data_IF_600804881791
#
_entry.id   IF_600804881791
#
_cell.length_a   1.000
_cell.length_b   1.000
_cell.length_c   1.000
_cell.angle_alpha   90.00
_cell.angle_beta   90.00
_cell.angle_gamma   90.00
#
_symmetry.space_group_name_H-M   'P 1'
#
loop_
_entity.id
_entity.type
_entity.pdbx_description
1 polymer ?
#
# COMPACT_ATOMS: atom_id res chain seq x y z
N UNK A 1 -5.20 -32.99 -21.29
CA UNK A 1 -6.31 -32.79 -21.46
C UNK A 1 -7.32 -31.62 -23.01
N UNK A 2 -6.06 -30.78 -23.37
CA UNK A 2 -6.80 -30.35 -24.28
C UNK A 2 -7.32 -31.11 -25.51
N UNK A 3 -6.32 -32.18 -25.80
CA UNK A 3 -6.83 -33.15 -26.83
C UNK A 3 -7.46 -34.11 -26.83
N UNK A 4 -8.15 -34.47 -25.47
CA UNK A 4 -8.83 -35.26 -24.87
C UNK A 4 -10.37 -34.39 -25.29
N UNK A 5 -10.15 -33.19 -24.69
CA UNK A 5 -11.48 -32.33 -24.76
C UNK A 5 -11.72 -31.05 -25.68
N UNK A 6 -11.76 -31.49 -26.45
CA UNK A 6 -11.61 -30.80 -27.83
C UNK A 6 -12.90 -29.50 -27.37
N UNK A 7 -14.05 -29.79 -27.24
CA UNK A 7 -15.48 -29.43 -27.31
C UNK A 7 -15.06 -28.68 -26.08
N UNK A 8 -14.73 -28.80 -25.02
CA UNK A 8 -14.27 -27.60 -23.55
C UNK A 8 -13.43 -26.49 -24.40
N UNK A 9 -12.98 -26.30 -25.25
CA UNK A 9 -11.93 -25.47 -25.86
C UNK A 9 -12.91 -24.53 -26.77
N UNK A 10 -12.69 -23.02 -25.98
CA UNK A 10 -13.54 -22.08 -27.18
C UNK A 10 -11.95 -22.06 -27.88
N UNK A 11 -11.85 -22.16 -29.64
CA UNK A 11 -11.04 -20.83 -30.62
C UNK A 11 -11.70 -20.09 -30.72
N UNK A 12 -9.83 -19.23 -30.96
CA UNK A 12 -10.88 -17.79 -31.12
C UNK A 12 -10.90 -17.85 -32.41
N UNK A 13 -12.78 -17.74 -32.59
CA UNK A 13 -12.89 -17.35 -34.14
C UNK A 13 -12.93 -16.10 -34.05
N UNK A 14 -11.91 -15.26 -34.96
CA UNK A 14 -11.67 -13.71 -35.78
C UNK A 14 -12.45 -13.06 -35.13
N UNK A 15 -11.73 -11.88 -34.32
CA UNK A 15 -12.36 -11.10 -33.67
C UNK A 15 -11.49 -10.71 -32.82
N UNK A 16 -11.43 -11.01 -32.03
CA UNK A 16 -10.67 -11.07 -30.32
C UNK A 16 -9.32 -10.25 -30.65
N UNK A 17 -8.42 -10.66 -31.57
CA UNK A 17 -7.35 -10.38 -31.70
C UNK A 17 -6.69 -8.72 -32.10
N UNK A 18 -7.99 -8.27 -32.40
CA UNK A 18 -7.70 -6.43 -32.97
C UNK A 18 -7.68 -5.73 -31.66
N UNK A 19 -8.43 -6.51 -30.45
CA UNK A 19 -8.05 -5.37 -29.19
C UNK A 19 -7.08 -5.94 -28.27
N UNK A 20 -6.69 -6.95 -28.42
CA UNK A 20 -5.36 -7.16 -27.31
C UNK A 20 -4.35 -7.28 -28.78
N UNK A 21 -3.45 -6.27 -29.18
CA UNK A 21 -2.02 -5.83 -29.65
C UNK A 21 -1.61 -7.54 -29.32
N UNK A 22 -0.45 -7.87 -30.24
CA UNK A 22 0.03 -9.04 -30.00
C UNK A 22 1.03 -9.24 -29.23
N UNK A 23 0.60 -9.45 -27.64
CA UNK A 23 1.12 -9.82 -26.91
C UNK A 23 1.90 -11.23 -26.80
N UNK A 24 3.14 -11.16 -26.79
CA UNK A 24 4.24 -12.07 -27.06
C UNK A 24 3.56 -13.69 -25.99
N UNK A 25 2.97 -13.11 -25.25
CA UNK A 25 2.37 -13.86 -24.10
C UNK A 25 1.09 -14.89 -24.52
N UNK A 26 0.30 -14.68 -25.71
CA UNK A 26 -0.52 -14.83 -26.03
C UNK A 26 -0.46 -14.92 -27.30
N UNK A 27 0.01 -15.69 -27.70
CA UNK A 27 0.12 -15.69 -29.27
C UNK A 27 -1.04 -16.42 -30.21
N UNK A 28 -0.98 -15.05 -31.07
CA UNK A 28 -2.07 -15.59 -32.11
C UNK A 28 -2.96 -16.70 -32.06
N UNK A 29 -4.22 -17.55 -31.73
CA UNK A 29 -4.36 -18.89 -31.60
C UNK A 29 -4.58 -19.63 -30.22
N UNK A 30 -4.34 -18.53 -29.36
CA UNK A 30 -4.79 -18.75 -27.76
C UNK A 30 -6.06 -19.44 -27.57
N UNK A 31 -6.28 -20.83 -27.39
CA UNK A 31 -7.26 -21.82 -26.85
C UNK A 31 -8.04 -21.30 -25.70
N UNK A 32 -8.92 -20.45 -25.31
CA UNK A 32 -9.71 -20.42 -24.05
C UNK A 32 -10.35 -21.88 -23.85
N UNK A 33 -10.14 -21.76 -22.31
CA UNK A 33 -11.02 -22.73 -21.87
C UNK A 33 -12.81 -22.44 -21.74
N UNK A 34 -13.73 -23.01 -22.18
CA UNK A 34 -15.13 -22.79 -22.01
C UNK A 34 -15.76 -23.23 -20.40
N UNK A 35 -15.75 -22.33 -19.70
CA UNK A 35 -16.40 -22.27 -18.55
C UNK A 35 -18.04 -22.85 -18.58
N UNK A 36 -19.05 -22.44 -19.32
CA UNK A 36 -19.87 -23.06 -19.04
C UNK A 36 -19.85 -24.92 -19.81
N UNK A 37 -18.40 -25.83 -19.80
CA UNK A 37 -18.44 -27.03 -20.45
C UNK A 37 -18.15 -27.65 -19.00
N UNK A 38 -19.05 -29.10 -18.78
CA UNK A 38 -18.76 -29.63 -17.72
C UNK A 38 -17.11 -29.97 -17.57
N UNK A 39 -16.54 -30.68 -18.35
CA UNK A 39 -15.09 -30.93 -18.41
C UNK A 39 -13.81 -29.87 -17.85
N UNK A 40 -14.60 -28.70 -18.07
CA UNK A 40 -13.97 -27.72 -18.13
C UNK A 40 -14.06 -26.76 -16.67
N UNK A 41 -15.20 -27.22 -16.25
CA UNK A 41 -15.35 -26.81 -14.88
C UNK A 41 -14.51 -27.83 -13.72
N UNK A 42 -14.66 -28.82 -13.92
CA UNK A 42 -13.88 -30.57 -13.71
C UNK A 42 -12.55 -29.67 -13.23
N UNK A 43 -11.98 -29.57 -14.53
CA UNK A 43 -10.23 -29.27 -14.75
C UNK A 43 -10.30 -28.51 -13.85
N UNK A 44 -10.64 -26.93 -14.07
CA UNK A 44 -10.63 -25.62 -13.11
C UNK A 44 -10.86 -25.80 -11.57
N UNK A 45 -11.90 -26.60 -10.82
CA UNK A 45 -12.01 -27.22 -9.86
C UNK A 45 -10.99 -28.65 -9.26
N UNK A 46 -10.24 -29.31 -9.95
CA UNK A 46 -9.15 -29.81 -9.79
C UNK A 46 -8.17 -29.31 -9.79
N UNK A 47 -7.60 -27.86 -10.45
CA UNK A 47 -6.66 -26.84 -10.33
C UNK A 47 -6.67 -26.40 -9.02
N UNK A 48 -7.32 -25.64 -8.70
CA UNK A 48 -7.54 -25.23 -7.32
C UNK A 48 -7.43 -26.15 -6.17
N UNK A 49 -8.14 -27.25 -6.17
CA UNK A 49 -8.09 -28.01 -5.01
C UNK A 49 -6.60 -28.66 -5.13
N UNK A 50 -5.98 -28.91 -5.89
CA UNK A 50 -4.43 -29.64 -6.41
C UNK A 50 -3.58 -28.52 -5.47
N UNK A 51 -3.73 -27.11 -5.63
CA UNK A 51 -3.24 -26.33 -5.07
C UNK A 51 -4.03 -26.22 -3.23
N UNK A 52 -4.50 -26.27 -3.13
CA UNK A 52 -5.00 -26.33 -1.45
C UNK A 52 -4.63 -27.29 -1.05
N UNK A 53 -4.71 -28.70 -1.17
CA UNK A 53 -4.43 -29.99 -1.01
C UNK A 53 -2.54 -29.52 -1.11
N UNK A 54 -2.05 -29.06 -1.43
CA UNK A 54 -0.39 -29.00 -1.53
C UNK A 54 -0.54 -28.12 -0.26
N UNK A 55 -1.35 -27.64 0.21
CA UNK A 55 -0.75 -26.76 1.20
C UNK A 55 -0.85 -24.66 1.18
N UNK A 56 -1.26 -24.64 -0.17
CA UNK A 56 -1.16 -23.53 -0.30
C UNK A 56 -2.40 -22.24 0.30
N UNK A 57 -2.06 -21.03 1.36
CA UNK A 57 -3.23 -20.77 1.98
C UNK A 57 -3.99 -19.44 0.80
N UNK A 58 -2.71 -19.03 -0.11
CA UNK A 58 -2.99 -17.89 -0.98
C UNK A 58 -2.75 -18.44 -2.87
N UNK A 59 -3.92 -17.55 -4.16
CA UNK A 59 -3.84 -18.39 -5.02
C UNK A 59 -4.36 -16.59 -5.71
N UNK A 60 -3.17 -16.19 -6.66
CA UNK A 60 -3.96 -15.45 -7.51
C UNK A 60 -4.23 -15.90 -8.75
N UNK A 61 -5.41 -15.88 -9.11
CA UNK A 61 -6.03 -16.32 -10.05
C UNK A 61 -6.28 -14.88 -11.46
N UNK A 62 -5.55 -14.91 -12.33
CA UNK A 62 -5.21 -14.01 -13.96
C UNK A 62 -6.07 -14.40 -14.72
N UNK A 63 -5.96 -13.63 -15.55
CA UNK A 63 -6.46 -13.13 -17.18
C UNK A 63 -7.88 -14.15 -17.03
N UNK A 64 -8.78 -14.21 -16.56
CA UNK A 64 -9.95 -14.81 -16.41
C UNK A 64 -11.07 -13.70 -17.32
N UNK A 65 -10.55 -12.95 -17.83
CA UNK A 65 -11.69 -12.25 -18.91
C UNK A 65 -12.39 -13.47 -19.82
N UNK A 66 -12.00 -14.47 -19.43
CA UNK A 66 -12.98 -15.56 -19.73
C UNK A 66 -14.74 -15.88 -19.40
N UNK A 67 -15.12 -15.22 -17.93
CA UNK A 67 -16.06 -15.03 -17.89
C UNK A 67 -17.22 -14.08 -18.57
N UNK A 68 -16.12 -13.35 -19.55
CA UNK A 68 -16.92 -12.30 -20.13
C UNK A 68 -17.33 -13.21 -21.41
N UNK A 69 -16.83 -14.40 -21.75
CA UNK A 69 -17.04 -15.33 -22.80
C UNK A 69 -18.17 -16.42 -22.39
N UNK A 70 -18.52 -16.19 -21.78
CA UNK A 70 -19.40 -17.56 -21.30
C UNK A 70 -20.75 -17.43 -22.58
N UNK A 71 -20.43 -18.88 -23.10
CA UNK A 71 -21.29 -18.80 -24.26
C UNK A 71 -23.05 -19.94 -24.18
N UNK A 72 -23.51 -19.41 -22.42
CA UNK A 72 -24.73 -19.82 -22.39
C UNK A 72 -25.37 -18.95 -22.28
N UNK A 73 -26.46 -18.94 -23.59
CA UNK A 73 -27.44 -17.64 -23.49
C UNK A 73 -28.06 -16.99 -22.92
N UNK A 74 -28.56 -18.35 -21.74
CA UNK A 74 -29.33 -18.25 -20.75
C UNK A 74 -28.85 -17.06 -19.29
N UNK A 75 -27.78 -16.99 -19.54
CA UNK A 75 -26.46 -16.15 -19.01
C UNK A 75 -26.07 -15.27 -19.27
N UNK A 76 -26.38 -13.94 -18.57
CA UNK A 76 -25.94 -12.31 -18.40
C UNK A 76 -24.55 -12.80 -17.74
N UNK A 77 -23.52 -11.99 -18.67
CA UNK A 77 -21.97 -11.77 -18.51
C UNK A 77 -21.87 -11.64 -16.82
N UNK A 78 -22.67 -10.96 -15.97
CA UNK A 78 -22.37 -11.32 -14.82
C UNK A 78 -22.62 -12.57 -13.86
N UNK A 79 -24.05 -13.18 -14.61
CA UNK A 79 -24.03 -14.44 -13.51
C UNK A 79 -23.26 -15.20 -14.15
N UNK A 80 -22.53 -15.45 -15.22
CA UNK A 80 -21.50 -16.34 -16.18
C UNK A 80 -20.00 -15.85 -15.00
N UNK A 81 -20.27 -14.59 -14.84
CA UNK A 81 -19.10 -14.34 -13.77
C UNK A 81 -18.85 -14.60 -12.32
N UNK A 82 -20.34 -15.12 -11.60
CA UNK A 82 -20.39 -15.10 -10.63
C UNK A 82 -20.54 -16.82 -10.41
N UNK A 83 -20.61 -17.50 -11.53
CA UNK A 83 -20.84 -19.07 -10.95
C UNK A 83 -19.47 -19.56 -11.23
N UNK A 84 -18.75 -18.49 -12.54
CA UNK A 84 -17.24 -19.23 -12.38
C UNK A 84 -16.79 -18.72 -10.92
N UNK A 85 -16.57 -17.70 -10.44
CA UNK A 85 -15.87 -17.40 -9.16
C UNK A 85 -17.06 -18.34 -7.85
N UNK A 86 -17.90 -18.88 -8.13
CA UNK A 86 -19.12 -19.87 -7.11
C UNK A 86 -17.76 -20.75 -7.26
N UNK A 87 -17.50 -21.47 -8.39
CA UNK A 87 -16.84 -22.64 -8.47
C UNK A 87 -15.41 -22.52 -7.84
N UNK A 88 -14.84 -21.27 -8.07
CA UNK A 88 -13.12 -21.03 -7.64
C UNK A 88 -13.48 -20.73 -6.27
N UNK A 89 -14.43 -20.50 -5.30
CA UNK A 89 -14.44 -20.37 -3.93
C UNK A 89 -14.84 -21.72 -3.37
N UNK A 90 -15.81 -22.12 -4.26
CA UNK A 90 -15.78 -24.20 -3.44
C UNK A 90 -14.82 -24.93 -4.08
N UNK A 91 -14.50 -24.66 -4.68
CA UNK A 91 -12.84 -25.66 -5.25
C UNK A 91 -11.73 -25.11 -3.32
N UNK A 92 -11.76 -23.95 -3.45
CA UNK A 92 -10.69 -23.38 -2.59
C UNK A 92 -11.25 -23.34 -1.20
N UNK A 93 -12.39 -23.74 -0.66
CA UNK A 93 -12.90 -23.37 0.39
C UNK A 93 -12.93 -21.89 1.39
N UNK A 94 -13.12 -22.04 2.10
CA UNK A 94 -12.89 -21.00 3.05
C UNK A 94 -11.45 -20.28 3.57
N UNK A 95 -10.75 -21.34 3.95
CA UNK A 95 -9.44 -20.71 4.21
C UNK A 95 -8.21 -20.23 3.44
N UNK A 96 -8.55 -20.28 2.07
CA UNK A 96 -7.49 -20.17 0.83
C UNK A 96 -7.95 -19.14 0.70
N UNK A 97 -6.86 -17.94 0.82
CA UNK A 97 -7.22 -16.58 -0.07
C UNK A 97 -6.92 -16.69 -0.99
N UNK A 98 -8.11 -15.91 -1.95
CA UNK A 98 -8.49 -15.96 -3.21
C UNK A 98 -7.94 -14.08 -4.06
N UNK A 99 -6.94 -13.87 -4.54
CA UNK A 99 -7.03 -12.76 -5.46
C UNK A 99 -7.29 -12.30 -6.63
N UNK A 100 -8.00 -11.65 -6.96
CA UNK A 100 -8.58 -11.67 -8.88
C UNK A 100 -7.96 -10.98 -9.22
N UNK A 101 -6.74 -11.39 -10.57
CA UNK A 101 -6.81 -10.31 -11.58
C UNK A 101 -7.30 -10.05 -12.87
N UNK A 102 -8.32 -9.20 -12.54
CA UNK A 102 -8.93 -9.05 -14.40
C UNK A 102 -8.58 -7.66 -14.97
N UNK A 103 -7.42 -7.20 -14.36
CA UNK A 103 -6.75 -5.61 -14.73
C UNK A 103 -7.81 -4.40 -14.31
N UNK A 104 -9.13 -4.87 -14.24
CA UNK A 104 -10.78 -4.16 -13.46
C UNK A 104 -10.71 -4.85 -12.62
N UNK A 105 -11.11 -3.94 -11.47
CA UNK A 105 -12.04 -4.94 -10.45
C UNK A 105 -13.36 -5.13 -11.33
N UNK A 106 -14.46 -5.84 -10.99
CA UNK A 106 -15.65 -6.11 -11.39
C UNK A 106 -16.51 -6.68 -10.13
N UNK A 107 -17.77 -6.23 -10.38
CA UNK A 107 -18.80 -6.56 -9.31
C UNK A 107 -18.92 -8.11 -9.11
N UNK A 108 -19.07 -8.78 -10.42
CA UNK A 108 -19.14 -10.43 -10.22
C UNK A 108 -18.37 -11.48 -8.76
N UNK A 109 -17.26 -10.82 -8.88
CA UNK A 109 -16.38 -11.12 -7.98
C UNK A 109 -16.46 -11.02 -6.26
N UNK A 110 -17.14 -9.79 -5.78
CA UNK A 110 -17.96 -9.44 -5.05
C UNK A 110 -18.67 -10.64 -3.85
N UNK A 111 -17.86 -10.90 -2.54
CA UNK A 111 -18.23 -12.16 -2.03
C UNK A 111 -17.76 -13.27 -2.34
N UNK A 112 -16.63 -13.46 -3.22
CA UNK A 112 -15.95 -14.41 -3.96
C UNK A 112 -14.49 -14.78 -3.31
N UNK A 113 -14.33 -13.54 -3.42
CA UNK A 113 -12.52 -13.17 -3.72
C UNK A 113 -12.63 -12.31 -2.26
N UNK A 114 -11.03 -12.55 -2.01
CA UNK A 114 -10.74 -12.02 -0.73
C UNK A 114 -10.18 -10.47 -1.12
N UNK A 115 -9.46 -10.59 -2.18
CA UNK A 115 -8.29 -9.26 -2.93
C UNK A 115 -9.16 -9.01 -4.30
N UNK A 116 -9.07 -7.81 -4.77
CA UNK A 116 -8.39 -7.77 -5.93
C UNK A 116 -7.98 -6.95 -6.65
N UNK A 117 -7.40 -6.90 -8.30
CA UNK A 117 -6.41 -5.69 -8.53
C UNK A 117 -6.95 -4.81 -9.16
N UNK A 118 -6.96 -3.57 -8.83
CA UNK A 118 -7.46 -2.12 -9.05
C UNK A 118 -7.53 -1.22 -10.01
N UNK A 119 -6.34 -1.78 -10.83
CA UNK A 119 -5.30 -1.01 -11.79
C UNK A 119 -4.44 -1.85 -13.06
N UNK A 120 -3.94 -0.75 -13.82
CA UNK A 120 -2.94 -2.22 -14.64
C UNK A 120 -1.58 -2.81 -13.77
N UNK A 121 -0.95 -3.63 -14.76
CA UNK A 121 0.19 -3.57 -13.89
C UNK A 121 1.12 -2.28 -13.44
N UNK A 122 1.78 -2.21 -12.43
CA UNK A 122 2.86 -1.25 -11.88
C UNK A 122 3.71 -1.22 -12.84
N UNK A 123 3.85 -0.84 -13.97
CA UNK A 123 4.64 -0.22 -14.73
C UNK A 123 5.06 1.49 -14.88
N UNK A 124 6.32 1.80 -14.79
CA UNK A 124 6.46 3.55 -15.37
C UNK A 124 5.84 4.02 -16.60
N UNK A 125 5.55 3.38 -17.29
CA UNK A 125 4.58 4.13 -18.61
C UNK A 125 3.13 4.20 -18.20
N UNK A 126 2.71 3.17 -16.84
CA UNK A 126 1.22 3.34 -16.79
C UNK A 126 1.20 3.78 -15.39
N UNK A 127 2.02 4.36 -14.99
CA UNK A 127 2.32 5.43 -13.50
C UNK A 127 0.89 5.97 -12.71
N UNK A 128 0.88 6.79 -13.61
CA UNK A 128 -0.30 7.80 -13.11
C UNK A 128 -1.86 7.04 -13.48
N UNK A 129 -1.82 6.27 -14.13
CA UNK A 129 -3.09 5.41 -14.23
C UNK A 129 -3.20 4.44 -13.02
N UNK A 130 -2.31 3.90 -12.89
CA UNK A 130 -2.17 2.57 -11.26
C UNK A 130 -1.94 3.57 -10.39
N UNK A 131 -1.86 4.49 -10.26
CA UNK A 131 -1.85 5.07 -8.55
C UNK A 131 -3.56 5.88 -9.07
N UNK A 132 -3.69 6.18 -9.96
CA UNK A 132 -5.35 6.89 -9.95
C UNK A 132 -6.46 5.44 -9.46
N UNK A 133 -6.43 4.76 -10.57
CA UNK A 133 -7.27 3.19 -9.94
C UNK A 133 -6.89 3.21 -8.42
N UNK A 134 -5.91 3.00 -7.90
CA UNK A 134 -6.03 2.54 -6.33
C UNK A 134 -6.52 3.76 -5.73
N UNK A 135 -6.46 4.89 -6.24
CA UNK A 135 -7.28 6.04 -5.24
C UNK A 135 -8.35 6.24 -5.33
N UNK A 136 -9.13 5.87 -6.90
CA UNK A 136 -10.15 5.69 -6.97
C UNK A 136 -11.53 4.55 -5.85
N UNK A 137 -10.72 3.32 -6.31
CA UNK A 137 -11.00 1.97 -5.54
C UNK A 137 -10.86 2.07 -4.28
N UNK A 138 -10.35 3.04 -3.63
CA UNK A 138 -10.21 3.12 -2.12
C UNK A 138 -11.11 3.14 -1.39
N UNK A 139 -12.11 3.93 -1.39
CA UNK A 139 -13.48 3.55 -1.29
C UNK A 139 -14.47 2.23 -0.92
N UNK A 140 -13.56 1.15 -1.80
CA UNK A 140 -14.19 -0.44 -1.77
C UNK A 140 -12.96 -0.86 -1.03
N UNK A 141 -11.88 -0.54 -0.22
CA UNK A 141 -10.88 -1.52 -0.15
C UNK A 141 -11.64 -1.88 1.06
N UNK A 142 -11.55 -3.07 1.53
CA UNK A 142 -11.98 -3.82 3.08
C UNK A 142 -13.32 -3.83 3.18
N UNK A 143 -13.73 -3.58 1.83
CA UNK A 143 -15.83 -3.11 1.66
C UNK A 143 -16.35 -4.18 0.81
N UNK A 144 -15.67 -4.52 -0.29
CA UNK A 144 -15.46 -5.65 -0.88
C UNK A 144 -14.89 -6.75 -1.17
N UNK A 145 -13.40 -6.32 -0.80
CA UNK A 145 -12.59 -7.29 -1.06
C UNK A 145 -11.10 -6.25 -0.71
N UNK A 146 -10.26 -6.58 -0.43
CA UNK A 146 -8.57 -5.83 -0.42
C UNK A 146 -8.01 -5.46 -2.01
N UNK A 147 -8.23 -3.95 -1.74
CA UNK A 147 -7.57 -3.30 -3.04
C UNK A 147 -6.07 -4.02 -3.27
N UNK A 148 -5.43 -4.72 -4.41
CA UNK A 148 -4.15 -5.35 -4.88
C UNK A 148 -4.27 -4.29 -5.78
N UNK A 149 -2.73 -3.36 -5.72
CA UNK A 149 -2.17 -2.03 -6.22
C UNK A 149 -1.12 -2.66 -7.05
N UNK A 150 -1.07 -4.20 -7.42
CA UNK A 150 0.24 -4.84 -8.02
C UNK A 150 1.43 -4.72 -7.42
N UNK A 151 2.09 -5.28 -7.70
CA UNK A 151 4.07 -4.98 -6.70
C UNK A 151 4.41 -4.13 -7.19
N UNK A 152 5.36 -3.55 -5.97
CA UNK A 152 6.40 -2.52 -5.36
C UNK A 152 7.41 -3.17 -6.20
N UNK A 153 8.56 -2.21 -6.46
CA UNK A 153 9.99 -2.27 -6.47
C UNK A 153 10.75 -1.79 -5.49
N UNK A 154 11.88 -2.58 -4.82
CA UNK A 154 12.50 -2.31 -3.65
C UNK A 154 13.93 -1.34 -3.92
N UNK A 155 14.10 -0.97 -5.35
CA UNK A 155 14.99 -0.14 -5.68
C UNK A 155 14.90 0.64 -7.08
N UNK A 156 14.82 2.03 -7.19
CA UNK A 156 14.71 2.51 -8.29
C UNK A 156 16.14 1.57 -9.29
N UNK A 157 16.93 1.26 -8.67
CA UNK A 157 18.47 0.88 -9.40
C UNK A 157 18.12 -0.34 -9.42
N UNK A 158 17.74 -1.23 -9.43
CA UNK A 158 17.32 -2.91 -9.50
C UNK A 158 16.50 -3.17 -10.38
N UNK A 159 17.11 -3.78 -11.65
CA UNK A 159 16.44 -3.74 -12.98
C UNK A 159 15.29 -5.10 -12.93
N UNK A 160 13.93 -4.25 -12.47
CA UNK A 160 13.17 -5.52 -12.76
C UNK A 160 13.39 -5.52 -14.21
N UNK A 161 13.27 -7.30 -14.43
CA UNK A 161 13.47 -8.02 -16.34
C UNK A 161 12.57 -7.34 -16.78
N UNK A 162 11.24 -6.73 -16.35
CA UNK A 162 9.75 -6.06 -17.21
C UNK A 162 10.37 -4.56 -17.63
N UNK A 163 10.82 -4.26 -17.01
CA UNK A 163 10.75 -2.54 -16.82
C UNK A 163 12.50 -2.13 -17.62
N UNK A 164 12.77 -2.62 -17.75
CA UNK A 164 14.27 -1.65 -18.68
C UNK A 164 14.36 -0.31 -18.28
N UNK A 165 13.70 0.25 -17.75
CA UNK A 165 13.62 1.46 -17.48
C UNK A 165 13.32 1.58 -15.90
N UNK A 166 14.04 2.88 -15.13
CA UNK A 166 14.15 3.73 -14.32
C UNK A 166 13.01 3.87 -14.06
N UNK A 167 12.16 4.01 -13.31
CA UNK A 167 11.21 4.82 -12.40
C UNK A 167 11.86 6.28 -13.12
N UNK A 168 10.89 7.28 -13.59
CA UNK A 168 11.35 8.65 -14.09
C UNK A 168 12.09 9.20 -12.60
N UNK A 169 12.95 8.66 -11.84
CA UNK A 169 13.62 8.87 -10.85
C UNK A 169 12.89 8.59 -9.32
N UNK A 170 13.53 8.46 -8.16
CA UNK A 170 13.34 8.05 -6.70
C UNK A 170 12.19 8.89 -6.59
N UNK A 171 11.45 10.24 -7.16
CA UNK A 171 10.35 10.61 -6.69
C UNK A 171 8.80 9.87 -7.07
N UNK A 172 8.85 9.57 -8.50
CA UNK A 172 7.95 8.20 -8.84
C UNK A 172 8.21 7.30 -8.11
N UNK A 173 8.75 6.09 -8.01
CA UNK A 173 9.45 5.64 -6.75
C UNK A 173 8.90 5.68 -4.99
N UNK A 174 8.71 7.05 -4.62
CA UNK A 174 8.81 7.29 -3.59
C UNK A 174 7.30 7.09 -3.26
N UNK A 175 6.96 8.04 -4.53
CA UNK A 175 5.19 8.00 -4.34
C UNK A 175 4.72 6.76 -4.86
N UNK A 176 5.03 5.79 -5.45
CA UNK A 176 4.62 4.32 -5.26
C UNK A 176 4.32 4.15 -3.78
N UNK A 177 5.39 3.84 -3.31
CA UNK A 177 5.67 3.49 -2.03
C UNK A 177 4.73 4.10 -0.83
N UNK A 178 4.42 4.92 -1.08
CA UNK A 178 3.34 5.54 -0.08
C UNK A 178 1.97 5.68 -0.36
N UNK A 179 1.78 5.56 -1.91
CA UNK A 179 0.08 4.93 -2.14
C UNK A 179 0.34 3.70 -1.94
N UNK A 180 0.81 2.62 -2.01
CA UNK A 180 0.47 1.33 -1.07
C UNK A 180 0.66 0.59 0.11
N UNK A 181 1.76 1.37 0.61
CA UNK A 181 1.16 1.71 2.47
C UNK A 181 -0.27 2.40 3.31
N UNK A 182 -0.32 3.92 2.09
CA UNK A 182 -1.45 4.27 2.83
C UNK A 182 -2.29 4.16 2.79
N UNK A 183 -2.58 3.39 1.64
CA UNK A 183 -3.84 2.81 1.28
C UNK A 183 -4.57 1.93 1.64
N UNK A 184 -3.71 0.60 2.29
CA UNK A 184 -4.39 -0.21 3.37
C UNK A 184 -4.46 -1.41 2.32
N UNK A 185 -4.20 -1.61 1.01
CA UNK A 185 -4.28 -2.56 -0.11
C UNK A 185 -3.30 -3.53 0.27
N UNK A 186 -2.69 -4.73 -0.69
CA UNK A 186 -1.80 -5.35 -0.94
C UNK A 186 -0.53 -4.78 -0.88
N UNK A 187 0.62 -5.67 0.46
CA UNK A 187 1.95 -4.84 -0.08
C UNK A 187 2.58 -6.47 -0.59
N UNK A 188 2.80 -6.32 -2.18
CA UNK A 188 3.75 -7.16 -2.55
C UNK A 188 4.99 -6.37 -3.42
N UNK A 189 5.77 -7.36 -3.70
CA UNK A 189 7.03 -6.91 -4.36
C UNK A 189 7.46 -8.43 -5.30
N UNK A 190 8.26 -8.21 -6.49
CA UNK A 190 8.76 -8.78 -7.31
C UNK A 190 10.16 -9.05 -7.27
N UNK A 191 11.02 -8.62 -6.54
CA UNK A 191 12.27 -9.03 -6.58
C UNK A 191 12.34 -10.36 -6.32
N UNK A 192 13.93 -11.49 -6.86
CA UNK A 192 14.01 -12.07 -5.57
C UNK A 192 14.40 -12.48 -4.59
N UNK A 193 13.63 -12.11 -3.13
CA UNK A 193 14.20 -11.91 -2.16
C UNK A 193 15.54 -12.65 -1.21
N UNK A 194 16.16 -13.68 -1.73
CA UNK A 194 17.09 -14.49 -1.47
C UNK A 194 18.71 -13.91 -2.62
N UNK A 195 18.28 -12.67 -2.83
CA UNK A 195 19.58 -12.58 -3.53
C UNK A 195 19.99 -11.07 -2.68
N UNK A 196 21.34 -11.13 -2.65
CA UNK A 196 22.04 -10.18 -1.50
C UNK A 196 21.58 -8.71 -1.80
N UNK A 197 21.48 -8.11 -3.34
CA UNK A 197 21.48 -6.76 -3.87
C UNK A 197 20.03 -6.77 -3.43
N UNK A 198 19.10 -7.53 -3.48
CA UNK A 198 17.59 -7.23 -2.97
C UNK A 198 17.55 -7.03 -1.19
N UNK A 199 18.42 -8.05 -0.33
CA UNK A 199 18.56 -7.85 0.72
C UNK A 199 19.41 -6.41 1.00
N UNK A 200 19.93 -6.22 0.60
CA UNK A 200 20.82 -4.71 0.83
C UNK A 200 19.82 -3.67 0.92
N UNK A 201 18.64 -3.73 0.26
CA UNK A 201 17.61 -2.84 0.30
C UNK A 201 16.42 -3.32 0.93
N UNK A 202 16.70 -4.40 1.56
CA UNK A 202 15.23 -4.81 2.96
C UNK A 202 14.34 -4.19 3.31
N UNK A 203 14.82 -2.74 3.84
CA UNK A 203 14.37 -1.87 4.71
C UNK A 203 13.00 -1.25 3.98
N UNK A 204 13.25 -0.98 2.60
CA UNK A 204 12.19 -0.43 1.83
C UNK A 204 10.99 -1.09 1.73
N UNK A 205 10.98 -2.48 2.09
CA UNK A 205 9.69 -3.48 1.98
C UNK A 205 9.66 -3.12 4.03
N UNK A 206 10.82 -3.47 4.08
CA UNK A 206 9.80 -3.49 5.85
C UNK A 206 9.25 -1.85 6.05
N UNK A 207 9.59 -0.46 5.61
CA UNK A 207 8.70 0.53 5.60
C UNK A 207 7.58 0.65 5.31
N UNK A 208 7.18 -0.19 4.35
CA UNK A 208 5.35 -0.24 3.43
C UNK A 208 5.01 -1.62 4.13
N UNK A 209 5.48 -2.25 4.70
CA UNK A 209 4.50 -3.63 4.98
C UNK A 209 4.74 -3.40 6.84
N UNK A 210 3.33 -4.06 7.54
CA UNK A 210 1.96 -4.13 6.52
C UNK A 210 1.29 -2.95 6.21
N UNK A 211 0.88 -2.86 5.02
CA UNK A 211 0.12 -1.96 4.78
C UNK A 211 -1.17 -1.03 5.64
N UNK A 212 -1.13 0.28 5.22
CA UNK A 212 -1.87 0.91 7.10
C UNK A 212 -3.35 0.40 7.05
N UNK A 213 -3.88 -0.04 8.54
CA UNK A 213 -5.62 -0.43 8.53
C UNK A 213 -6.18 1.19 8.75
N UNK A 214 -5.45 2.38 8.56
CA UNK A 214 -6.37 3.25 8.84
C UNK A 214 -6.87 3.90 7.18
N UNK A 215 -8.44 4.31 7.26
CA UNK A 215 -9.24 4.65 6.46
C UNK A 215 -8.67 6.10 5.66
N UNK A 216 -7.84 5.37 4.43
CA UNK A 216 -7.37 6.31 3.63
C UNK A 216 -8.30 6.97 2.99
N UNK A 217 -8.54 8.96 2.98
CA UNK A 217 -9.08 9.73 2.25
C UNK A 217 -8.49 9.67 1.05
N UNK A 218 -9.19 10.50 -0.40
CA UNK A 218 -8.76 11.06 -1.48
C UNK A 218 -9.61 12.73 -1.30
N UNK A 219 -8.60 13.47 -0.82
CA UNK A 219 -9.10 14.95 -0.45
C UNK A 219 -9.57 15.72 -1.60
N UNK A 220 -9.37 15.36 -2.61
CA UNK A 220 -9.24 15.63 -4.38
C UNK A 220 -9.95 15.30 -4.94
N UNK A 221 -11.33 14.23 -4.33
CA UNK A 221 -11.97 14.08 -5.38
C UNK A 221 -13.00 14.78 -5.54
N UNK A 222 -13.09 14.84 -7.21
CA UNK A 222 -14.27 15.86 -7.39
C UNK A 222 -13.99 16.78 -7.66
N UNK A 223 -12.51 16.87 -7.45
CA UNK A 223 -11.96 18.75 -7.72
C UNK A 223 -10.88 18.29 -9.06
N UNK A 224 -11.53 19.21 -9.82
CA UNK A 224 -10.83 19.45 -11.47
C UNK A 224 -9.18 19.58 -11.44
N UNK A 225 -8.68 19.51 -9.81
CA UNK A 225 -6.98 20.06 -9.80
C UNK A 225 -6.21 19.16 -10.40
N UNK A 226 -5.25 18.58 -10.63
CA UNK A 226 -3.91 17.91 -11.02
C UNK A 226 -3.08 17.73 -9.74
N UNK A 227 -3.50 18.42 -8.89
CA UNK A 227 -2.58 17.91 -7.55
C UNK A 227 -3.39 16.68 -6.80
N UNK A 228 -3.14 15.96 -6.21
CA UNK A 228 -3.84 14.80 -5.72
C UNK A 228 -3.28 14.71 -3.78
N UNK A 229 -4.12 15.14 -3.12
CA UNK A 229 -4.23 14.64 -1.81
C UNK A 229 -4.44 13.58 -1.21
N UNK A 230 -3.80 12.92 -0.28
CA UNK A 230 -5.05 11.26 0.32
C UNK A 230 -4.04 11.07 1.20
N UNK A 231 -4.74 10.31 2.17
CA UNK A 231 -3.87 9.97 3.63
C UNK A 231 -4.99 10.03 4.74
N UNK A 232 -5.00 10.06 5.98
CA UNK A 232 -5.82 9.92 7.01
C UNK A 232 -5.45 10.81 8.24
N UNK A 233 -6.37 11.16 8.89
CA UNK A 233 -6.16 11.31 10.40
C UNK A 233 -6.84 10.07 11.38
N UNK A 234 -5.69 10.44 12.38
CA UNK A 234 -6.03 9.49 13.63
C UNK A 234 -6.12 9.76 14.92
N UNK A 235 -7.23 9.18 15.46
CA UNK A 235 -6.97 9.49 16.73
C UNK A 235 -6.37 8.74 17.52
N UNK A 236 -6.27 8.65 18.45
CA UNK A 236 -4.92 7.53 19.69
C UNK A 236 -4.94 8.12 20.90
N UNK A 237 -5.18 7.45 21.70
CA UNK A 237 -5.25 7.69 23.31
C UNK A 237 -4.01 8.05 23.91
N UNK A 238 -2.82 8.65 23.24
CA UNK A 238 -1.37 9.34 23.05
C UNK A 238 -1.45 10.65 22.37
N UNK A 239 -2.68 11.08 21.93
CA UNK A 239 -2.64 12.30 20.38
C UNK A 239 -3.49 11.85 19.49
N UNK A 240 -3.77 12.68 19.05
CA UNK A 240 -4.33 12.94 17.30
C UNK A 240 -2.91 13.41 16.42
N UNK A 241 -3.40 12.62 14.97
CA UNK A 241 -2.57 13.14 14.25
C UNK A 241 -2.68 12.96 12.78
N UNK A 242 -2.63 13.25 12.23
CA UNK A 242 -2.86 13.29 10.73
C UNK A 242 -1.78 12.75 9.91
N UNK A 243 -1.84 11.93 8.71
CA UNK A 243 -0.58 11.84 7.48
C UNK A 243 -1.73 11.80 6.50
N UNK A 244 -0.84 12.61 5.53
CA UNK A 244 -1.31 12.90 4.28
C UNK A 244 0.28 12.75 2.68
N UNK A 245 -0.01 12.46 2.00
CA UNK A 245 0.84 12.44 0.64
C UNK A 245 0.17 13.35 -0.03
N UNK A 246 1.30 14.77 -0.17
CA UNK A 246 0.81 15.49 -1.24
C UNK A 246 1.07 15.22 -2.80
N UNK A 247 0.60 14.82 -3.89
CA UNK A 247 1.11 14.40 -5.27
C UNK A 247 1.00 15.32 -5.99
N UNK A 248 2.44 15.66 -6.91
CA UNK A 248 1.79 16.37 -8.20
C UNK A 248 2.02 15.25 -9.20
N UNK A 249 0.48 15.30 -9.61
CA UNK A 249 0.18 14.65 -10.97
C UNK A 249 1.29 15.36 -12.26
N UNK A 250 1.51 16.40 -12.25
CA UNK A 250 1.74 17.19 -13.54
C UNK A 250 3.10 16.42 -14.05
N UNK A 251 3.37 16.27 -15.25
CA UNK A 251 4.46 15.83 -15.32
C UNK A 251 5.16 16.24 -16.65
N UNK A 252 5.07 17.38 -16.54
CA UNK A 252 6.26 18.21 -16.54
C UNK A 252 6.77 19.79 -15.77
N UNK A 253 6.27 19.72 -14.96
CA UNK A 253 6.61 20.26 -14.09
C UNK A 253 6.44 20.78 -12.37
N UNK A 254 7.31 21.08 -11.62
CA UNK A 254 6.92 21.23 -10.19
C UNK A 254 5.76 22.15 -9.82
N UNK A 255 4.94 21.73 -8.53
CA UNK A 255 4.10 22.57 -7.92
C UNK A 255 4.12 22.81 -6.72
N UNK A 256 3.56 23.54 -6.15
CA UNK A 256 3.16 23.96 -4.61
C UNK A 256 1.59 23.42 -4.86
N UNK A 257 1.97 22.61 -3.58
CA UNK A 257 0.23 21.94 -3.15
C UNK A 257 -0.37 22.33 -2.00
N UNK A 258 -1.41 22.68 -1.30
CA UNK A 258 -1.74 23.34 -0.44
C UNK A 258 -2.70 22.28 0.53
N UNK A 259 -2.67 21.85 1.48
CA UNK A 259 -3.19 20.78 2.68
C UNK A 259 -3.89 21.99 3.35
N UNK A 260 -5.39 21.54 3.12
CA UNK A 260 -6.00 22.96 4.11
C UNK A 260 -6.65 21.77 6.15
N UNK A 261 -6.39 22.24 6.63
CA UNK A 261 -6.75 21.54 8.06
C UNK A 261 -7.84 20.92 8.44
N UNK A 262 -8.38 21.61 7.87
CA UNK A 262 -10.06 21.02 7.89
C UNK A 262 -10.36 19.85 7.09
N UNK A 263 -9.88 20.23 5.94
CA UNK A 263 -10.04 18.94 4.62
C UNK A 263 -9.77 18.06 5.37
N UNK A 264 -8.16 18.13 6.23
CA UNK A 264 -7.68 16.56 6.67
C UNK A 264 -8.24 16.68 7.86
N UNK A 265 -8.99 16.96 8.58
CA UNK A 265 -9.34 16.25 9.92
C UNK A 265 -8.73 16.68 11.19
N UNK A 266 -7.62 17.49 10.89
CA UNK A 266 -6.59 18.52 11.88
C UNK A 266 -7.92 20.02 12.71
N UNK A 267 -7.32 19.71 14.09
CA UNK A 267 -8.05 20.88 14.57
C UNK A 267 -7.76 22.96 14.15
N UNK A 268 -8.62 23.53 14.12
CA UNK A 268 -8.73 24.77 13.52
C UNK A 268 -7.95 25.56 14.37
N UNK A 269 -6.89 26.16 14.14
CA UNK A 269 -6.15 27.37 15.04
C UNK A 269 -5.13 26.68 16.01
N UNK A 270 -4.96 25.31 15.83
CA UNK A 270 -3.69 24.90 16.37
C UNK A 270 -3.00 24.72 15.39
N UNK A 271 -1.72 24.85 16.51
CA UNK A 271 -0.20 24.83 15.69
C UNK A 271 -0.06 23.32 15.24
N UNK A 272 0.18 22.93 14.72
CA UNK A 272 1.20 21.61 14.16
C UNK A 272 2.29 21.58 14.20
N UNK A 273 3.60 20.12 14.38
CA UNK A 273 4.56 20.08 14.27
C UNK A 273 4.37 19.26 12.99
N UNK A 274 4.97 19.26 11.87
CA UNK A 274 5.19 18.55 10.22
C UNK A 274 6.53 17.95 10.30
N UNK A 275 6.30 16.68 10.41
CA UNK A 275 7.36 15.86 9.95
C UNK A 275 7.53 15.58 8.71
N UNK A 276 8.36 15.37 7.54
CA UNK A 276 8.56 14.60 6.34
C UNK A 276 9.74 13.21 6.68
N UNK A 277 8.75 12.44 5.99
CA UNK A 277 9.00 10.81 6.39
C UNK A 277 10.42 10.91 5.45
N UNK A 278 10.34 11.29 4.08
CA UNK A 278 11.41 10.93 3.08
C UNK A 278 12.60 11.77 3.67
N UNK A 279 12.84 13.29 4.16
CA UNK A 279 13.85 13.72 4.84
C UNK A 279 14.27 13.12 6.31
N UNK A 280 13.31 12.73 6.67
CA UNK A 280 13.09 11.99 7.91
C UNK A 280 13.78 13.39 8.93
N UNK A 281 13.00 14.27 9.26
CA UNK A 281 12.97 15.52 10.02
C UNK A 281 11.66 16.17 10.27
N UNK A 282 11.77 16.74 11.07
CA UNK A 282 10.84 18.15 11.33
C UNK A 282 10.85 19.09 10.65
N UNK A 283 10.34 19.75 9.35
CA UNK A 283 10.20 20.78 8.80
C UNK A 283 10.07 22.01 9.22
N UNK A 284 9.05 22.28 10.17
CA UNK A 284 8.80 23.16 10.41
C UNK A 284 7.38 22.90 11.39
N UNK A 285 6.61 24.25 11.31
CA UNK A 285 5.33 24.24 12.04
C UNK A 285 3.90 24.68 11.50
N UNK A 286 2.88 24.30 10.84
CA UNK A 286 1.59 25.23 10.50
C UNK A 286 0.56 25.31 11.42
N UNK A 287 -0.14 26.46 11.02
CA UNK A 287 -1.40 26.71 11.49
C UNK A 287 -2.45 26.66 10.33
N UNK A 288 -3.53 25.96 10.87
CA UNK A 288 -4.50 26.09 9.79
C UNK A 288 -4.35 25.51 8.31
N UNK A 289 -3.44 25.75 7.88
CA UNK A 289 -2.90 24.78 6.44
C UNK A 289 -1.45 24.44 6.21
N UNK A 290 -0.50 24.09 4.99
CA UNK A 290 0.45 23.66 4.87
C UNK A 290 0.91 23.72 3.60
N UNK A 291 1.76 24.39 2.74
CA UNK A 291 2.25 24.35 1.62
C UNK A 291 3.47 23.71 1.25
N UNK A 292 3.32 22.66 0.54
CA UNK A 292 4.07 21.66 0.18
C UNK A 292 4.85 22.17 -0.93
N UNK A 293 5.80 22.92 -1.18
CA UNK A 293 6.65 23.87 -2.09
C UNK A 293 7.32 23.18 -3.28
N UNK A 294 7.77 23.56 -4.64
CA UNK A 294 8.19 22.71 -5.41
C UNK A 294 8.14 21.36 -5.20
N UNK A 295 7.03 20.51 -5.47
CA UNK A 295 7.00 19.00 -5.22
C UNK A 295 7.50 18.83 -6.87
N UNK A 296 8.39 18.07 -6.85
CA UNK A 296 8.98 17.86 -8.44
C UNK A 296 7.39 16.62 -9.34
N UNK A 297 7.74 17.03 -10.75
CA UNK A 297 6.87 16.48 -11.39
C UNK A 297 6.77 14.92 -11.00
N UNK A 298 5.47 14.20 -11.20
CA UNK A 298 5.49 12.87 -10.53
C UNK A 298 5.69 12.48 -9.73
N UNK A 299 6.43 13.37 -8.36
CA UNK A 299 6.72 13.63 -7.25
C UNK A 299 6.09 13.97 -5.88
N UNK A 300 5.90 13.43 -4.27
CA UNK A 300 4.98 13.71 -3.40
C UNK A 300 6.09 14.07 -2.21
N UNK A 301 5.08 14.61 -1.31
CA UNK A 301 5.47 14.72 -0.10
C UNK A 301 5.01 14.16 0.72
N UNK A 302 5.74 13.00 1.75
CA UNK A 302 4.77 12.27 2.74
C UNK A 302 4.67 12.78 4.21
N UNK A 303 3.93 13.29 4.70
CA UNK A 303 4.02 14.42 5.66
C UNK A 303 3.02 13.53 6.55
N UNK A 304 3.50 14.04 8.45
CA UNK A 304 2.71 13.86 9.39
C UNK A 304 2.39 15.22 10.04
N UNK A 305 1.29 15.43 10.19
CA UNK A 305 1.09 16.25 11.53
C UNK A 305 0.63 16.30 12.51
N UNK A 306 0.97 16.90 13.70
CA UNK A 306 1.02 16.84 14.95
C UNK A 306 0.42 17.74 15.70
N UNK A 307 -0.77 18.20 16.18
CA UNK A 307 -1.18 19.02 16.83
C UNK A 307 -0.40 19.06 18.34
N UNK A 308 0.47 20.02 18.47
CA UNK A 308 0.76 20.69 19.55
C UNK A 308 0.07 20.52 20.84
N UNK A 309 -0.34 19.99 21.87
CA UNK A 309 -1.67 20.36 22.77
C UNK A 309 -0.42 19.96 24.15
N UNK A 310 -0.47 21.28 25.17
CA UNK A 310 0.04 21.16 26.61
C UNK A 310 1.56 21.44 26.12
N UNK A 311 2.02 20.32 27.59
CA UNK A 311 3.67 21.05 27.56
C UNK A 311 4.43 19.59 28.19
N UNK A 312 3.37 18.73 27.60
CA UNK A 312 3.96 16.64 28.01
C UNK A 312 4.47 16.35 26.54
N UNK A 313 5.76 15.82 26.29
CA UNK A 313 6.60 15.16 25.26
C UNK A 313 5.32 14.72 24.45
N UNK A 314 5.40 15.28 23.15
CA UNK A 314 4.41 14.41 22.49
C UNK A 314 5.61 13.95 20.88
N UNK A 315 5.16 12.84 20.78
CA UNK A 315 5.85 11.86 19.28
C UNK A 315 5.19 12.78 18.27
N UNK A 316 5.80 13.07 17.39
CA UNK A 316 5.63 13.98 16.10
C UNK A 316 6.53 13.13 14.51
N UNK A 317 6.84 12.38 14.91
CA UNK A 317 7.44 11.48 13.76
C UNK A 317 8.05 10.40 13.89
N UNK A 318 8.13 9.47 12.99
CA UNK A 318 8.99 8.19 12.81
C UNK A 318 9.49 7.77 11.37
N UNK A 319 9.94 7.54 11.21
CA UNK A 319 10.47 6.68 9.74
C UNK A 319 10.92 4.97 9.92
N UNK A 320 9.90 4.75 10.82
CA UNK A 320 9.87 3.05 10.97
C UNK A 320 9.17 3.00 9.67
N UNK A 321 8.18 3.07 9.39
CA UNK A 321 6.81 2.65 8.71
C UNK A 321 5.91 4.07 7.65
N UNK A 322 5.81 3.76 6.79
CA UNK A 322 5.25 4.65 5.79
C UNK A 322 4.01 5.37 6.45
N UNK A 323 3.13 5.02 7.52
CA UNK A 323 1.74 5.13 8.04
C UNK A 323 2.78 6.06 9.00
N UNK A 324 3.90 6.53 9.47
CA UNK A 324 4.29 7.74 10.42
C UNK A 324 3.89 7.28 11.95
N UNK A 325 3.58 5.64 12.61
CA UNK A 325 3.52 5.80 13.67
C UNK A 325 1.82 5.49 13.68
N UNK A 326 0.82 5.10 12.25
CA UNK A 326 -0.14 4.43 13.01
C UNK A 326 -0.10 3.32 13.11
N UNK A 327 1.13 2.43 12.39
CA UNK A 327 0.76 1.09 11.89
C UNK A 327 2.22 0.27 12.90
N UNK A 328 3.36 1.50 13.21
CA UNK A 328 4.22 0.72 13.96
C UNK A 328 4.41 1.04 15.45
N UNK A 329 3.32 2.04 15.89
CA UNK A 329 3.21 2.19 17.01
C UNK A 329 1.94 2.00 17.80
N UNK A 330 2.27 1.11 18.91
CA UNK A 330 0.48 0.79 19.48
C UNK A 330 0.13 1.35 20.68
N UNK A 331 1.27 1.89 21.64
CA UNK A 331 0.95 2.81 22.33
C UNK A 331 2.26 4.10 22.91
N UNK A 332 1.68 4.95 23.09
CA UNK A 332 2.88 6.26 23.88
C UNK A 332 2.35 6.63 24.93
N UNK A 333 3.07 6.04 26.22
CA UNK A 333 2.64 6.65 27.87
C UNK A 333 3.53 7.91 27.93
N UNK A 334 3.05 9.09 28.45
CA UNK A 334 3.94 10.28 28.70
C UNK A 334 3.33 10.61 30.56
N UNK A 335 4.33 10.67 30.87
CA UNK A 335 4.40 11.18 32.34
C UNK A 335 5.38 12.10 32.35
N UNK A 336 5.27 12.77 33.35
CA UNK A 336 6.33 14.81 33.81
C UNK A 336 7.69 14.23 33.66
N UNK A 337 7.73 12.41 34.01
CA UNK A 337 9.67 12.43 34.34
C UNK A 337 10.11 11.09 33.12
N UNK A 338 8.73 10.56 32.34
CA UNK A 338 8.98 9.62 31.70
C UNK A 338 8.37 9.36 30.38
N UNK A 339 8.80 8.83 29.16
CA UNK A 339 8.15 7.85 27.85
C UNK A 339 8.24 7.07 27.83
N UNK A 340 7.25 5.73 27.72
CA UNK A 340 6.96 4.79 27.20
C UNK A 340 6.34 4.27 26.09
N UNK A 341 7.01 4.02 25.24
CA UNK A 341 6.47 3.75 23.90
C UNK A 341 6.63 2.15 23.59
N UNK A 342 5.29 1.69 23.01
CA UNK A 342 5.52 0.39 22.66
C UNK A 342 5.02 0.02 21.27
N UNK A 343 5.54 -0.65 20.56
CA UNK A 343 5.90 -0.73 19.11
C UNK A 343 5.38 -2.51 18.88
N UNK A 344 4.43 -1.75 17.57
CA UNK A 344 4.39 -3.47 17.11
C UNK A 344 5.80 -3.98 15.78
N UNK A 345 5.07 -5.49 15.66
CA UNK A 345 6.22 -6.02 15.37
C UNK A 345 6.60 -5.25 13.24
N UNK A 346 5.61 -4.00 13.38
CA UNK A 346 5.24 -3.49 11.90
C UNK A 346 6.68 -2.55 11.47
N UNK A 347 7.01 -2.18 10.33
CA UNK A 347 7.91 -1.38 10.38
C UNK A 347 9.32 -1.98 10.06
N UNK A 348 9.95 -1.07 9.64
CA UNK A 348 11.95 -1.04 10.17
C UNK A 348 12.63 -1.54 10.59
N UNK A 349 13.19 -2.87 11.09
CA UNK A 349 14.01 -2.81 12.41
C UNK A 349 15.02 -1.92 13.00
N UNK A 350 14.65 -0.47 12.23
CA UNK A 350 15.91 0.49 12.29
C UNK A 350 15.48 1.76 12.09
N UNK A 351 15.23 2.63 13.02
CA UNK A 351 14.67 4.09 12.32
C UNK A 351 15.48 4.94 13.61
N UNK A 352 14.09 6.23 13.76
CA UNK A 352 14.02 7.05 14.42
C UNK A 352 12.67 7.65 14.69
N UNK A 353 12.46 7.52 15.99
CA UNK A 353 11.56 8.53 16.73
C UNK A 353 11.75 9.92 16.90
N UNK A 354 10.65 10.63 16.42
CA UNK A 354 10.70 12.19 16.99
C UNK A 354 10.03 12.99 17.67
N UNK A 355 10.55 13.68 18.95
CA UNK A 355 9.64 14.15 19.68
C UNK A 355 9.28 15.28 19.69
N UNK A 356 8.33 16.06 20.42
CA UNK A 356 8.15 17.57 20.25
C UNK A 356 8.31 17.79 21.76
N UNK A 357 9.24 18.45 22.72
CA UNK A 357 9.47 18.10 24.14
C UNK A 357 10.11 19.72 24.83
N UNK A 358 9.88 20.31 25.28
CA UNK A 358 10.32 21.59 26.14
C UNK A 358 11.47 20.84 27.21
N UNK A 359 11.31 19.81 27.07
CA UNK A 359 12.25 19.33 28.33
C UNK A 359 13.20 18.09 27.64
N UNK A 360 14.06 17.84 28.05
CA UNK A 360 15.44 17.15 27.89
C UNK A 360 14.86 15.86 28.40
N UNK A 361 15.29 14.66 26.85
CA UNK A 361 14.94 13.98 27.12
C UNK A 361 16.58 12.94 27.09
N UNK A 362 16.20 11.88 27.74
CA UNK A 362 17.51 10.82 27.68
C UNK A 362 17.04 9.36 27.48
N UNK A 363 17.89 8.73 27.07
CA UNK A 363 17.86 7.16 26.92
C UNK A 363 17.41 6.39 28.38
N UNK A 364 16.48 5.93 27.99
CA UNK A 364 16.34 4.94 29.56
C UNK A 364 16.45 3.64 29.23
N UNK A 365 15.55 2.94 29.38
CA UNK A 365 15.52 1.11 28.95
C UNK A 365 15.06 0.48 27.58
N UNK A 366 15.27 -0.21 27.44
CA UNK A 366 14.42 -0.68 25.89
C UNK A 366 14.56 -2.64 25.78
N UNK A 367 13.47 -3.14 25.60
CA UNK A 367 13.46 -4.30 25.64
C UNK A 367 12.93 -4.92 24.12
N UNK A 368 13.88 -5.78 23.52
CA UNK A 368 13.46 -6.37 21.92
C UNK A 368 13.68 -5.26 20.64
N UNK A 369 14.67 -4.25 21.00
CA UNK A 369 14.97 -3.73 20.52
C UNK A 369 16.34 -2.77 21.59
N UNK A 370 16.89 -1.79 20.49
CA UNK A 370 18.27 -0.84 21.22
C UNK A 370 18.38 0.81 20.98
N UNK A 371 18.36 1.18 22.34
CA UNK A 371 18.45 2.66 21.91
C UNK A 371 19.71 3.30 21.43
N UNK A 372 19.92 3.30 20.31
CA UNK A 372 21.42 4.02 19.98
C UNK A 372 21.94 5.52 19.99
N UNK A 373 20.84 5.91 20.37
CA UNK A 373 20.76 7.71 20.27
C UNK A 373 19.56 8.37 21.06
N UNK A 374 19.96 9.08 22.00
CA UNK A 374 18.67 10.23 22.03
C UNK A 374 19.83 12.03 21.56
N UNK A 375 19.01 12.62 20.99
CA UNK A 375 19.86 13.63 20.20
C UNK A 375 18.77 14.78 20.35
N UNK A 376 19.27 16.11 20.70
CA UNK A 376 18.73 17.55 20.11
C UNK A 376 18.69 18.02 18.88
N UNK A 377 17.69 18.07 18.16
CA UNK A 377 17.87 18.64 16.39
C UNK A 377 18.03 20.10 16.28
N UNK A 378 17.40 20.87 17.39
CA UNK A 378 16.81 22.30 17.63
C UNK A 378 16.09 22.64 18.95
N UNK A 379 15.33 23.77 18.24
CA UNK A 379 14.53 24.04 19.48
C UNK A 379 13.50 22.61 19.88
N UNK A 380 13.61 22.58 21.23
CA UNK A 380 11.92 21.04 21.16
C UNK A 380 12.37 20.11 20.19
N UNK A 381 13.22 19.99 19.77
CA UNK A 381 12.64 18.80 18.55
C UNK A 381 14.24 17.97 19.20
N UNK A 382 13.28 16.18 19.21
CA UNK A 382 14.33 15.98 19.76
C UNK A 382 14.88 14.31 19.06
N UNK A 383 15.39 13.81 18.90
CA UNK A 383 15.47 12.46 17.93
C UNK A 383 15.94 11.62 18.79
N UNK A 384 15.60 10.46 18.75
CA UNK A 384 15.44 8.92 19.58
C UNK A 384 15.85 7.87 18.31
N UNK A 385 17.12 7.38 18.04
CA UNK A 385 17.31 6.50 17.29
C UNK A 385 17.24 5.10 17.50
N UNK A 386 16.79 4.15 16.94
CA UNK A 386 16.71 2.64 17.20
C UNK A 386 17.46 1.94 16.34
N UNK A 387 17.87 0.45 17.13
CA UNK A 387 18.42 -0.44 16.53
C UNK A 387 17.97 -2.01 16.75
N UNK A 388 18.17 -3.02 15.59
CA UNK A 388 17.37 -4.57 16.25
C UNK A 388 16.29 -4.51 16.42
N UNK A 389 15.44 -3.73 16.20
CA UNK A 389 14.44 -4.40 16.73
C UNK A 389 13.54 -6.04 15.87
N UNK A 390 13.24 -6.58 16.77
CA UNK A 390 12.87 -7.85 16.64
C UNK A 390 11.53 -8.33 16.26
N UNK A 391 11.49 -8.96 15.45
CA UNK A 391 10.03 -9.13 14.77
C UNK A 391 9.50 -10.37 15.74
N UNK A 392 8.23 -10.19 15.44
CA UNK A 392 7.47 -11.80 16.02
C UNK A 392 7.60 -11.39 17.95
N UNK A 393 7.81 -9.84 18.52
CA UNK A 393 7.86 -9.78 19.90
C UNK A 393 7.68 -8.64 19.76
N UNK A 394 6.85 -8.38 20.92
CA UNK A 394 6.27 -6.68 21.55
C UNK A 394 7.63 -5.92 21.92
N UNK A 395 8.00 -4.83 21.42
CA UNK A 395 8.96 -3.62 21.74
C UNK A 395 8.99 -2.80 22.80
N UNK A 396 9.06 -2.75 23.66
CA UNK A 396 9.31 -1.34 24.60
C UNK A 396 10.35 -0.52 24.50
N UNK A 397 10.01 0.94 24.27
CA UNK A 397 11.45 1.51 24.72
C UNK A 397 11.28 2.41 25.84
N UNK A 398 11.97 2.93 27.00
CA UNK A 398 11.35 4.10 28.00
C UNK A 398 12.55 4.69 27.57
N UNK A 399 12.16 6.38 27.65
CA UNK A 399 12.94 7.31 27.95
C UNK A 399 12.85 8.21 29.23
N UNK A 400 13.40 9.02 29.82
CA UNK A 400 13.82 9.61 30.86
C UNK A 400 13.83 11.18 30.44
N UNK A 401 12.66 12.38 31.05
CA UNK A 401 12.43 13.47 31.02
C UNK A 401 12.70 13.84 32.16
N UNK A 402 13.67 14.97 31.67
CA UNK A 402 13.94 15.86 32.93
C UNK A 402 13.02 17.15 32.77
#
# INVERSE_FOLDING_TARGET
>A
WKKANPEAIQSNAKGISSFMNPNPFHPAGANWINPSHPESKKFLRQVIETARDNGYGYIKIDFNGIGSRYVDPKLTRLQAFRELYTLYRDAAGEDMYILSCLGQPTRGVIGYVDAARVGPDSHPAHFAHCLESVLRFQIFNRVWWNNDADVSYLDVKLPSRRVGQTPEGIDMWRTWHNTVALTGGTAMISEPVNKPDVQAVWRNYEIMRPSSRENSRLLTLGKSDKNTIFGFAAGRTWGDFAVYNLYNSDKNKSADITLDFGDAGLPSGTRCAVYDFWENKVVGYATDSFIGKNIPKNGSLLLRFTPLIGDSPQLVGSNLHLSIGATEIEEVYTTPKSIKIMLSSAGAQTGDLFFHSTKAIEAGTSKNCSISSVQRLGENIWKVSLNGRVWDQPQVVNLLVD
#
